data_IF_898501381080
#
_entry.id   IF_898501381080
#
_cell.length_a   1.000
_cell.length_b   1.000
_cell.length_c   1.000
_cell.angle_alpha   90.00
_cell.angle_beta   90.00
_cell.angle_gamma   90.00
#
_symmetry.space_group_name_H-M   'P 1'
#
loop_
_entity.id
_entity.type
_entity.pdbx_description
1 polymer ?
#
# COMPACT_ATOMS: atom_id res chain seq x y z
N UNK A 1 -11.67 16.20 -34.29
CA UNK A 1 -10.49 15.41 -34.15
C UNK A 1 -10.28 15.29 -32.63
N UNK A 2 -9.98 14.08 -32.13
CA UNK A 2 -9.50 13.38 -31.10
C UNK A 2 -8.14 13.60 -30.65
N UNK A 3 -7.95 13.80 -29.12
CA UNK A 3 -6.83 13.50 -28.90
C UNK A 3 -6.31 12.48 -29.05
N UNK A 4 -4.84 12.82 -29.28
CA UNK A 4 -3.81 11.36 -29.41
C UNK A 4 -3.28 10.48 -28.15
N UNK A 5 -3.67 9.68 -28.44
CA UNK A 5 -3.36 7.91 -27.74
C UNK A 5 -4.62 8.57 -26.06
N UNK A 6 -5.67 9.19 -26.21
CA UNK A 6 -6.83 8.53 -25.83
C UNK A 6 -8.25 8.26 -26.75
N UNK A 7 -8.49 6.62 -25.72
CA UNK A 7 -9.94 6.23 -26.95
C UNK A 7 -10.89 6.89 -25.55
N UNK A 8 -10.79 6.67 -24.04
CA UNK A 8 -11.85 7.34 -23.36
C UNK A 8 -11.80 8.30 -22.68
N UNK A 9 -12.67 9.15 -22.29
CA UNK A 9 -12.07 10.13 -21.56
C UNK A 9 -12.19 9.29 -19.94
N UNK A 10 -11.21 9.36 -19.05
CA UNK A 10 -11.15 8.38 -18.12
C UNK A 10 -10.69 7.61 -18.01
N UNK A 11 -9.99 6.96 -18.98
CA UNK A 11 -8.88 5.68 -19.43
C UNK A 11 -7.74 5.82 -18.35
N UNK A 12 -7.09 5.04 -17.71
CA UNK A 12 -5.73 5.91 -17.12
C UNK A 12 -4.88 5.74 -18.28
N UNK A 13 -4.13 6.97 -17.92
CA UNK A 13 -2.74 7.44 -18.91
C UNK A 13 -0.99 6.41 -19.07
N UNK A 14 -0.40 6.42 -19.80
CA UNK A 14 0.61 5.59 -19.35
C UNK A 14 1.45 6.22 -18.44
N UNK A 15 1.73 7.05 -17.84
CA UNK A 15 1.89 7.81 -17.01
C UNK A 15 1.44 7.45 -15.85
N UNK A 16 0.40 6.98 -15.22
CA UNK A 16 0.01 6.19 -14.37
C UNK A 16 -0.45 5.17 -14.20
N UNK A 17 0.00 4.25 -15.39
CA UNK A 17 0.43 2.84 -15.34
C UNK A 17 1.74 2.77 -15.13
N UNK A 18 2.78 3.20 -15.50
CA UNK A 18 3.90 3.61 -15.43
C UNK A 18 4.24 3.74 -13.62
N UNK A 19 4.16 4.83 -13.54
CA UNK A 19 3.96 4.76 -11.49
C UNK A 19 2.84 3.83 -10.77
N UNK A 20 1.68 3.23 -10.92
CA UNK A 20 0.93 2.22 -10.35
C UNK A 20 2.51 1.15 -10.71
N UNK A 21 2.78 0.87 -11.51
CA UNK A 21 3.43 -0.57 -11.76
C UNK A 21 4.87 -0.42 -11.06
N UNK A 22 5.05 0.69 -10.76
CA UNK A 22 6.68 0.71 -10.17
C UNK A 22 6.34 0.86 -8.81
N UNK A 23 5.19 1.20 -8.22
CA UNK A 23 4.75 1.26 -6.92
C UNK A 23 4.60 -0.61 -6.65
N UNK A 24 3.80 -1.06 -7.54
CA UNK A 24 3.41 -2.44 -7.23
C UNK A 24 4.74 -3.53 -7.63
N UNK A 25 5.50 -2.85 -8.13
CA UNK A 25 6.92 -3.67 -8.38
C UNK A 25 7.74 -3.44 -7.34
N UNK A 26 7.67 -2.46 -6.27
CA UNK A 26 8.44 -2.29 -5.42
C UNK A 26 7.95 -2.80 -3.92
N UNK A 27 6.45 -2.50 -3.82
CA UNK A 27 5.99 -3.02 -3.21
C UNK A 27 5.88 -4.81 -2.71
N UNK A 28 5.69 -5.30 -4.08
CA UNK A 28 5.87 -6.73 -4.47
C UNK A 28 7.07 -7.19 -3.71
N UNK A 29 7.97 -6.76 -3.71
CA UNK A 29 9.84 -7.32 -4.28
C UNK A 29 9.83 -6.86 -2.78
N UNK A 30 9.73 -6.11 -1.97
CA UNK A 30 10.37 -5.69 -1.06
C UNK A 30 8.98 -7.11 -0.39
N UNK A 31 8.24 -7.03 -0.19
CA UNK A 31 7.31 -8.85 0.23
C UNK A 31 8.04 -9.79 0.10
N UNK A 32 8.49 -10.03 -1.13
CA UNK A 32 9.39 -11.20 -1.40
C UNK A 32 10.73 -11.31 -0.47
N UNK A 33 11.46 -10.36 0.09
CA UNK A 33 12.11 -10.15 0.79
C UNK A 33 11.94 -10.35 2.59
N UNK A 34 10.69 -10.62 2.77
CA UNK A 34 10.34 -10.40 3.91
C UNK A 34 9.84 -9.38 4.49
N UNK A 35 9.23 -8.33 3.43
CA UNK A 35 8.98 -6.70 4.45
C UNK A 35 7.52 -7.33 4.80
N UNK A 36 7.42 -7.66 5.80
CA UNK A 36 6.14 -8.23 6.94
C UNK A 36 6.56 -8.85 8.07
N UNK A 37 5.25 -8.34 9.44
CA UNK A 37 5.95 -8.42 10.85
C UNK A 37 4.36 -9.44 10.42
N UNK A 38 4.52 -10.86 11.49
CA UNK A 38 3.81 -11.10 11.92
C UNK A 38 3.03 -10.64 13.21
N UNK A 39 1.99 -10.54 13.75
CA UNK A 39 1.86 -10.18 15.06
C UNK A 39 0.32 -11.25 15.75
N UNK A 40 0.94 -12.40 16.31
CA UNK A 40 0.00 -13.50 16.75
C UNK A 40 -0.80 -12.49 18.19
N UNK A 41 -1.46 -13.73 18.18
CA UNK A 41 -2.84 -13.47 19.13
C UNK A 41 -2.65 -14.65 20.33
N UNK A 42 -2.31 -14.55 21.71
CA UNK A 42 -1.93 -12.82 22.25
C UNK A 42 -0.65 -12.94 21.57
N UNK A 43 -0.62 -11.42 21.25
CA UNK A 43 1.08 -10.85 21.23
C UNK A 43 1.71 -10.90 22.47
N UNK A 44 3.21 -11.48 22.69
CA UNK A 44 3.35 -11.71 23.75
C UNK A 44 5.22 -10.84 23.54
N UNK A 45 5.29 -10.47 22.72
CA UNK A 45 6.68 -9.76 22.58
C UNK A 45 7.54 -8.39 21.93
N UNK A 46 6.40 -7.91 20.85
CA UNK A 46 7.44 -7.38 20.36
C UNK A 46 6.83 -5.56 20.27
N UNK A 47 6.00 -5.18 21.53
CA UNK A 47 5.55 -3.89 21.53
C UNK A 47 4.82 -3.55 23.53
N UNK A 48 4.97 -4.81 23.95
CA UNK A 48 4.52 -4.96 24.75
C UNK A 48 3.20 -5.72 25.59
N UNK A 49 2.59 -6.59 24.51
CA UNK A 49 1.84 -7.81 24.08
C UNK A 49 0.24 -6.49 24.23
N UNK A 50 0.54 -5.76 23.54
CA UNK A 50 -0.26 -4.97 23.19
C UNK A 50 -1.18 -4.39 21.64
N UNK A 51 -0.54 -5.85 20.89
CA UNK A 51 -0.35 -5.28 19.46
C UNK A 51 -1.44 -5.88 18.56
N UNK A 52 -1.71 -7.06 19.13
CA UNK A 52 -2.86 -7.89 18.72
C UNK A 52 -4.44 -6.95 18.73
N UNK A 53 -4.12 -6.35 19.72
CA UNK A 53 -5.72 -5.50 20.75
C UNK A 53 -5.74 -4.44 19.49
N UNK A 54 -6.90 -4.22 19.10
CA UNK A 54 -7.53 -3.68 18.23
C UNK A 54 -8.36 -2.54 19.20
N UNK A 55 -7.87 -1.24 18.77
CA UNK A 55 -8.58 0.21 19.13
C UNK A 55 -9.82 0.68 18.40
N UNK A 56 -10.73 1.12 19.31
CA UNK A 56 -11.90 1.57 19.12
C UNK A 56 -11.58 3.24 18.37
N UNK A 57 -11.90 3.47 17.26
CA UNK A 57 -11.53 4.54 16.06
C UNK A 57 -12.89 5.18 16.49
N UNK A 58 -12.78 6.39 17.26
CA UNK A 58 -13.70 7.24 17.29
C UNK A 58 -13.91 8.45 16.19
N UNK A 59 -14.72 8.13 15.41
CA UNK A 59 -15.37 8.63 13.82
C UNK A 59 -16.36 9.15 13.24
N UNK A 60 -16.79 10.15 13.89
CA UNK A 60 -18.23 10.65 13.32
C UNK A 60 -18.87 10.05 12.61
N UNK A 61 -17.97 9.31 11.44
CA UNK A 61 -18.65 8.73 10.11
C UNK A 61 -19.45 7.53 10.53
N UNK A 62 -18.77 6.96 11.88
CA UNK A 62 -19.56 5.52 12.02
C UNK A 62 -19.96 5.83 13.47
N UNK A 63 -21.04 4.97 13.80
CA UNK A 63 -21.57 4.71 15.07
C UNK A 63 -20.19 3.79 16.04
N UNK A 64 -20.29 4.25 16.62
CA UNK A 64 -19.42 4.06 17.93
C UNK A 64 -19.17 2.45 18.35
N UNK A 65 -18.09 1.66 18.29
CA UNK A 65 -18.00 0.16 18.60
C UNK A 65 -17.94 -0.58 17.10
N UNK A 66 -18.42 0.26 15.65
CA UNK A 66 -18.02 -0.40 14.27
C UNK A 66 -16.94 -0.28 13.43
N UNK A 67 -16.22 0.33 14.41
CA UNK A 67 -14.22 0.37 13.64
C UNK A 67 -13.69 0.41 14.17
N UNK A 68 -12.74 -0.70 14.63
CA UNK A 68 -11.60 -1.44 15.24
C UNK A 68 -10.55 -0.97 14.50
N UNK A 69 -9.02 -0.54 14.62
CA UNK A 69 -8.26 -0.13 14.25
C UNK A 69 -7.09 -0.79 15.17
N UNK A 70 -6.05 -1.26 13.95
CA UNK A 70 -4.60 -1.71 14.38
C UNK A 70 -3.90 -1.15 14.72
N UNK A 71 -2.74 -1.30 15.33
CA UNK A 71 -1.24 -0.38 15.68
C UNK A 71 -0.39 0.34 14.18
N UNK A 72 -1.09 -0.83 13.28
CA UNK A 72 -0.20 -0.58 11.73
C UNK A 72 -1.30 -0.81 10.81
N UNK A 73 -1.35 0.29 10.27
CA UNK A 73 -2.03 0.22 8.59
C UNK A 73 -1.08 -0.86 7.68
N UNK A 74 -1.80 -1.12 6.71
CA UNK A 74 -1.38 -2.21 5.51
C UNK A 74 -0.77 -2.94 5.60
N UNK A 75 -2.04 -3.65 6.23
CA UNK A 75 -2.04 -5.41 6.68
C UNK A 75 -1.68 -6.45 5.34
N UNK A 76 -1.01 -7.06 4.76
CA UNK A 76 -0.72 -7.94 4.17
C UNK A 76 -1.92 -9.18 3.62
N UNK A 77 -2.41 -8.56 2.34
CA UNK A 77 -3.14 -9.32 1.39
C UNK A 77 -2.88 -10.23 0.64
N UNK A 78 -1.63 -10.23 0.02
CA UNK A 78 -0.91 -10.77 -1.08
C UNK A 78 -0.61 -12.31 -0.48
N UNK A 79 -1.15 -13.51 -1.19
CA UNK A 79 -1.10 -14.97 -0.93
C UNK A 79 0.34 -15.13 -1.67
N UNK A 80 0.94 -15.94 -1.31
CA UNK A 80 2.20 -16.84 -1.20
C UNK A 80 3.79 -16.01 -1.32
N UNK A 81 3.66 -14.85 -0.11
CA UNK A 81 4.84 -13.59 0.24
C UNK A 81 5.13 -14.70 1.93
N UNK A 82 4.64 -15.76 1.95
CA UNK A 82 5.44 -16.43 3.73
C UNK A 82 4.51 -15.19 4.94
N UNK A 83 3.98 -14.20 4.29
CA UNK A 83 3.24 -13.96 6.07
C UNK A 83 2.08 -15.01 6.38
N UNK A 84 1.77 -14.24 7.62
CA UNK A 84 0.90 -15.32 8.36
C UNK A 84 -0.14 -15.82 7.71
N UNK A 85 -0.58 -16.94 7.38
CA UNK A 85 -1.73 -17.40 6.71
C UNK A 85 -2.76 -17.64 7.31
N UNK A 86 -4.04 -16.72 6.99
CA UNK A 86 -5.55 -17.25 7.98
C UNK A 86 -5.74 -18.53 7.12
N UNK A 87 -6.75 -19.16 8.30
CA UNK A 87 -7.39 -20.56 7.96
C UNK A 87 -8.28 -20.54 6.67
N UNK A 88 -8.88 -19.42 6.50
CA UNK A 88 -9.55 -18.97 4.94
C UNK A 88 -8.15 -18.26 4.34
N UNK A 89 -8.65 -18.92 3.20
CA UNK A 89 -7.33 -18.01 1.86
C UNK A 89 -8.01 -16.87 0.98
N UNK A 90 -8.87 -16.25 1.52
CA UNK A 90 -10.09 -14.62 0.76
C UNK A 90 -9.23 -14.25 1.81
N UNK A 91 -8.62 -14.47 2.99
CA UNK A 91 -8.29 -13.32 4.22
C UNK A 91 -6.75 -13.66 4.42
N UNK A 92 -5.93 -13.48 3.32
CA UNK A 92 -4.65 -13.72 3.73
C UNK A 92 -3.84 -12.74 4.73
N UNK A 93 -3.02 -13.49 5.48
CA UNK A 93 -2.28 -12.34 6.29
C UNK A 93 -3.51 -12.00 8.05
N UNK A 94 -4.91 -13.01 7.77
CA UNK A 94 -5.54 -12.27 9.14
C UNK A 94 -6.26 -13.81 9.43
N UNK A 95 -6.29 -14.52 10.53
CA UNK A 95 -6.88 -15.89 10.85
C UNK A 95 -8.33 -15.25 11.30
N UNK A 96 -8.77 -14.38 11.43
CA UNK A 96 -9.92 -13.89 12.08
C UNK A 96 -9.89 -13.02 13.37
N UNK A 97 -11.46 -12.30 13.58
CA UNK A 97 -11.41 -11.45 14.72
C UNK A 97 -11.89 -11.85 15.86
N UNK A 98 -11.27 -11.70 17.55
CA UNK A 98 -11.69 -12.22 18.36
C UNK A 98 -12.56 -11.22 19.15
N UNK A 99 -13.44 -11.41 19.75
CA UNK A 99 -14.74 -10.16 20.13
C UNK A 99 -14.69 -11.04 21.72
N UNK A 100 -13.92 -10.55 22.68
CA UNK A 100 -14.52 -10.96 24.19
C UNK A 100 -13.76 -12.60 23.99
N UNK A 101 -12.85 -12.47 23.79
CA UNK A 101 -12.00 -13.93 23.25
C UNK A 101 -12.55 -15.04 22.57
N UNK A 102 -13.82 -14.79 22.43
CA UNK A 102 -14.23 -15.84 21.10
C UNK A 102 -13.91 -15.15 20.13
N UNK A 103 -13.29 -16.34 19.10
CA UNK A 103 -13.02 -15.97 17.53
C UNK A 103 -14.40 -16.40 16.57
N UNK A 104 -14.07 -15.50 15.78
CA UNK A 104 -14.88 -15.27 14.83
C UNK A 104 -14.22 -15.29 13.15
N UNK A 105 -14.48 -15.92 12.42
CA UNK A 105 -13.78 -16.55 11.56
C UNK A 105 -14.06 -15.35 10.47
N UNK A 106 -13.35 -14.80 9.53
CA UNK A 106 -13.82 -14.16 8.29
C UNK A 106 -15.38 -14.34 7.45
N UNK A 107 -15.76 -15.64 7.60
CA UNK A 107 -17.37 -15.94 6.95
C UNK A 107 -18.21 -15.70 8.08
N UNK A 108 -18.30 -15.04 9.25
CA UNK A 108 -19.03 -14.92 10.13
C UNK A 108 -20.21 -14.29 9.83
N UNK A 109 -21.50 -14.19 10.25
CA UNK A 109 -22.66 -13.28 9.53
C UNK A 109 -23.29 -13.02 11.03
N UNK A 110 -24.67 -12.23 10.96
CA UNK A 110 -25.04 -11.23 12.16
C UNK A 110 -24.17 -10.73 12.54
N UNK A 111 -24.56 -10.72 14.02
CA UNK A 111 -23.79 -9.31 15.06
C UNK A 111 -22.46 -9.15 14.76
N UNK A 112 -21.43 -10.25 15.02
CA UNK A 112 -20.34 -10.30 14.79
C UNK A 112 -19.92 -10.74 12.95
N UNK A 113 -20.76 -9.75 12.05
CA UNK A 113 -20.44 -9.89 10.66
C UNK A 113 -19.33 -8.69 10.48
N UNK A 114 -18.19 -8.87 9.59
CA UNK A 114 -17.13 -7.82 9.66
C UNK A 114 -16.30 -7.85 8.18
N UNK A 115 -15.88 -7.23 8.02
CA UNK A 115 -14.49 -6.56 6.93
C UNK A 115 -13.48 -6.64 7.57
N UNK A 116 -12.44 -6.49 7.03
CA UNK A 116 -10.82 -6.22 7.09
C UNK A 116 -10.34 -5.42 6.17
N UNK A 117 -10.31 -3.82 6.27
CA UNK A 117 -9.68 -2.85 5.33
C UNK A 117 -8.48 -2.92 5.65
N UNK A 118 -7.82 -3.71 4.47
CA UNK A 118 -6.17 -3.88 4.89
C UNK A 118 -5.44 -2.88 4.50
N UNK A 119 -5.84 -2.05 4.00
CA UNK A 119 -4.90 -0.92 3.34
C UNK A 119 -4.92 0.03 4.75
N UNK A 120 -6.30 0.37 5.51
CA UNK A 120 -6.24 1.07 6.71
C UNK A 120 -5.96 0.33 7.93
N UNK A 121 -5.60 -0.99 8.08
CA UNK A 121 -5.50 -1.51 8.94
C UNK A 121 -6.56 -1.35 10.04
N UNK A 122 -7.53 -1.36 9.30
CA UNK A 122 -9.17 -1.80 10.63
C UNK A 122 -10.23 -2.87 9.77
N UNK A 123 -10.72 -3.45 11.41
CA UNK A 123 -12.22 -3.97 11.19
C UNK A 123 -13.06 -3.62 11.59
N UNK A 124 -13.75 -3.55 10.26
CA UNK A 124 -15.17 -3.04 10.76
C UNK A 124 -16.28 -3.55 10.56
N UNK A 125 -17.20 -3.55 11.78
CA UNK A 125 -18.41 -4.49 12.25
C UNK A 125 -19.33 -3.84 11.40
N UNK A 126 -20.04 -4.96 10.56
CA UNK A 126 -21.98 -4.71 9.60
C UNK A 126 -22.34 -4.08 10.97
N UNK A 127 -22.24 -4.39 12.28
CA UNK A 127 -23.30 -4.17 13.13
C UNK A 127 -22.49 -3.15 14.45
N UNK A 128 -22.68 -2.41 15.42
CA UNK A 128 -21.55 -1.58 15.89
C UNK A 128 -21.68 -2.78 17.30
N UNK A 129 -20.67 -2.80 17.85
CA UNK A 129 -20.82 -4.16 19.13
C UNK A 129 -20.12 -2.91 20.10
N UNK A 130 -20.31 -3.60 21.65
CA UNK A 130 -20.21 -2.93 22.61
C UNK A 130 -18.71 -2.08 22.71
N UNK A 131 -18.82 -1.29 22.83
CA UNK A 131 -17.32 -0.33 22.75
C UNK A 131 -16.63 -1.06 24.10
N UNK A 132 -16.63 -1.16 24.80
CA UNK A 132 -16.14 -1.71 25.75
C UNK A 132 -15.48 -3.32 25.83
N UNK A 133 -16.15 -3.77 24.43
CA UNK A 133 -15.52 -5.13 24.35
C UNK A 133 -13.67 -5.19 23.41
N UNK A 134 -13.30 -6.24 24.32
CA UNK A 134 -11.67 -7.06 23.73
C UNK A 134 -11.63 -7.25 22.86
N UNK A 135 -11.19 -6.24 21.60
CA UNK A 135 -11.20 -6.80 20.30
C UNK A 135 -9.97 -7.32 19.80
N UNK A 136 -9.60 -8.48 19.55
CA UNK A 136 -7.98 -8.79 19.28
C UNK A 136 -8.39 -9.13 17.63
N UNK A 137 -6.92 -9.57 16.69
CA UNK A 137 -6.74 -10.05 15.82
C UNK A 137 -5.57 -10.47 15.74
N UNK A 138 -5.07 -12.09 15.13
CA UNK A 138 -3.95 -11.85 14.73
C UNK A 138 -3.79 -11.37 12.92
N UNK A 139 -2.38 -10.73 12.54
CA UNK A 139 -2.68 -10.31 10.98
C UNK A 139 -0.89 -10.22 11.03
N UNK A 140 -0.64 -10.03 10.10
CA UNK A 140 0.49 -9.52 9.06
C UNK A 140 0.36 -8.24 8.73
N UNK A 141 1.33 -7.07 8.95
CA UNK A 141 1.62 -5.76 8.28
C UNK A 141 2.61 -5.85 7.70
N UNK A 142 2.84 -4.94 6.49
CA UNK A 142 3.95 -4.29 5.88
C UNK A 142 5.05 -3.13 6.57
N UNK A 143 6.06 -3.99 6.90
CA UNK A 143 7.22 -2.96 7.73
C UNK A 143 6.98 -2.14 6.78
N UNK A 144 7.36 -2.14 5.68
CA UNK A 144 8.01 -0.70 4.90
C UNK A 144 6.57 -0.49 3.65
N UNK A 145 6.28 0.69 4.00
CA UNK A 145 4.95 0.93 3.09
C UNK A 145 5.27 1.34 1.50
N UNK A 146 5.03 0.82 0.56
CA UNK A 146 4.84 1.47 -0.71
C UNK A 146 3.87 2.84 -1.42
N UNK A 147 3.86 3.98 -1.56
CA UNK A 147 2.81 4.34 -2.02
C UNK A 147 2.83 5.50 -3.06
N UNK A 148 1.90 6.02 -3.47
CA UNK A 148 2.02 7.17 -4.61
C UNK A 148 1.93 8.42 -3.71
N UNK A 149 2.96 9.28 -4.14
CA UNK A 149 3.43 10.74 -3.44
C UNK A 149 2.44 11.79 -4.07
N UNK A 150 2.12 12.45 -3.95
CA UNK A 150 1.40 13.49 -4.95
C UNK A 150 1.59 14.97 -4.02
N UNK A 151 3.02 15.01 -3.98
CA UNK A 151 3.27 16.38 -3.47
C UNK A 151 3.06 16.89 -2.25
N UNK A 152 2.77 17.52 -1.67
CA UNK A 152 3.10 18.26 -0.30
C UNK A 152 2.00 17.76 0.20
N UNK A 153 1.09 17.63 0.20
CA UNK A 153 -0.08 16.90 0.69
C UNK A 153 0.17 15.50 1.40
N UNK A 154 0.55 14.33 0.52
CA UNK A 154 1.32 13.45 0.89
C UNK A 154 1.98 13.46 2.19
N UNK A 155 3.38 14.77 2.58
CA UNK A 155 4.10 14.96 3.53
C UNK A 155 3.37 15.09 5.12
N UNK A 156 2.05 15.28 4.86
CA UNK A 156 0.87 15.88 5.85
C UNK A 156 0.14 14.40 6.40
N UNK A 157 0.08 13.74 5.59
CA UNK A 157 -0.21 12.13 5.76
C UNK A 157 0.49 11.21 6.42
N UNK A 158 2.01 11.18 6.74
CA UNK A 158 3.12 10.87 7.45
C UNK A 158 3.15 10.85 8.90
N UNK A 159 2.91 9.58 9.31
CA UNK A 159 2.81 9.55 11.04
C UNK A 159 4.35 10.01 11.06
N UNK A 160 4.35 10.88 11.82
CA UNK A 160 5.96 11.06 12.97
C UNK A 160 6.58 9.55 13.32
N UNK A 161 5.80 8.35 13.52
CA UNK A 161 6.13 7.36 14.24
C UNK A 161 5.54 6.02 13.67
N UNK A 162 6.28 5.17 13.81
CA UNK A 162 6.42 3.58 12.93
C UNK A 162 4.96 2.64 13.78
N UNK A 163 4.55 3.30 14.68
CA UNK A 163 3.26 3.10 15.92
C UNK A 163 2.26 3.92 16.08
N UNK A 164 0.68 3.51 16.02
CA UNK A 164 -0.15 4.90 16.30
C UNK A 164 0.04 4.80 18.14
N UNK A 165 -0.38 5.92 18.50
CA UNK A 165 -0.65 6.25 19.53
C UNK A 165 -2.14 6.03 20.01
N UNK A 166 -2.32 5.85 21.44
CA UNK A 166 -3.56 6.19 21.80
C UNK A 166 -4.32 7.09 21.27
N UNK A 167 -3.89 8.04 21.28
CA UNK A 167 -4.41 9.60 21.00
C UNK A 167 -4.71 9.78 19.35
N UNK A 168 -3.67 8.47 18.71
CA UNK A 168 -4.50 8.43 17.36
C UNK A 168 -5.59 7.94 16.65
N UNK A 169 -6.01 7.73 17.86
CA UNK A 169 -7.79 6.87 17.52
C UNK A 169 -9.02 7.67 17.90
N UNK A 170 -8.51 8.55 18.79
CA UNK A 170 -9.41 9.62 18.61
C UNK A 170 -9.44 10.98 17.73
N UNK A 171 -10.97 11.02 17.15
CA UNK A 171 -11.33 11.80 16.52
C UNK A 171 -11.15 13.58 16.55
N UNK A 172 -10.43 14.27 15.96
CA UNK A 172 -10.59 15.81 16.03
C UNK A 172 -11.39 16.32 15.49
N UNK A 173 -11.81 16.74 15.69
CA UNK A 173 -13.06 17.51 14.80
C UNK A 173 -12.83 18.31 13.24
N UNK A 174 -13.08 17.72 12.77
CA UNK A 174 -13.25 18.12 11.26
C UNK A 174 -12.11 17.76 10.31
N UNK A 175 -11.22 16.92 10.54
CA UNK A 175 -9.57 16.64 10.34
C UNK A 175 -9.85 14.70 9.54
N UNK A 176 -10.31 14.53 9.04
CA UNK A 176 -10.57 13.04 8.68
C UNK A 176 -9.78 12.51 8.11
N UNK A 177 -8.67 13.31 7.60
CA UNK A 177 -7.64 13.16 6.75
C UNK A 177 -6.42 12.81 7.93
N UNK A 178 -6.32 13.16 8.78
CA UNK A 178 -5.49 12.90 10.39
C UNK A 178 -5.78 11.89 11.20
N UNK A 179 -7.09 10.97 10.97
CA UNK A 179 -7.35 9.84 11.77
C UNK A 179 -6.64 8.33 11.47
N UNK A 180 -6.27 7.90 11.98
CA UNK A 180 -4.87 6.72 11.99
C UNK A 180 -5.36 5.75 10.69
N UNK A 181 -6.38 5.34 10.23
CA UNK A 181 -6.62 4.88 8.92
C UNK A 181 -6.34 5.72 7.98
N UNK A 182 -6.38 6.89 7.87
CA UNK A 182 -5.76 7.72 6.84
C UNK A 182 -3.89 8.13 6.31
N UNK A 183 -3.48 7.78 7.78
CA UNK A 183 -2.07 8.21 8.00
C UNK A 183 -0.96 7.04 7.17
N UNK A 184 0.03 7.40 7.05
CA UNK A 184 1.01 6.41 6.32
C UNK A 184 1.88 6.26 7.05
N UNK A 185 2.25 5.07 7.81
CA UNK A 185 2.90 4.36 8.89
C UNK A 185 4.51 4.68 8.32
N UNK A 186 5.53 5.16 9.01
CA UNK A 186 6.73 4.72 8.75
C UNK A 186 7.61 3.15 9.26
N UNK A 187 8.57 2.87 8.39
CA UNK A 187 8.63 3.99 7.45
C UNK A 187 8.15 3.15 6.26
N UNK A 188 8.32 4.43 5.05
CA UNK A 188 7.19 4.39 3.56
C UNK A 188 8.47 5.11 2.50
N UNK A 189 8.06 4.51 1.45
CA UNK A 189 8.40 4.52 -0.09
C UNK A 189 7.65 5.82 -0.64
N UNK A 190 7.84 6.99 -0.84
CA UNK A 190 6.73 7.81 -1.23
C UNK A 190 7.09 7.48 -3.10
N UNK A 191 6.41 7.30 -4.04
CA UNK A 191 6.86 7.48 -5.38
C UNK A 191 6.19 8.77 -6.09
N UNK A 192 6.79 10.11 -6.19
CA UNK A 192 5.93 11.12 -7.29
C UNK A 192 7.18 10.90 -8.23
N UNK A 193 5.96 11.32 -9.24
CA UNK A 193 6.14 11.91 -10.50
C UNK A 193 6.94 13.44 -10.83
N UNK A 194 8.45 13.00 -11.22
CA UNK A 194 9.09 14.61 -11.72
C UNK A 194 9.12 15.09 -12.80
N UNK A 195 9.39 13.85 -13.75
CA UNK A 195 8.82 14.38 -15.42
C UNK A 195 9.00 13.38 -15.97
N UNK A 196 8.58 13.93 -17.31
CA UNK A 196 8.30 13.06 -18.39
C UNK A 196 9.00 13.25 -19.81
N UNK A 197 9.52 12.94 -21.02
CA UNK A 197 10.40 12.91 -21.96
C UNK A 197 9.48 11.87 -22.76
N UNK A 198 9.78 12.55 -24.42
CA UNK A 198 9.02 11.62 -25.50
C UNK A 198 10.40 11.57 -26.27
N UNK A 199 10.17 10.46 -26.97
CA UNK A 199 11.35 10.35 -28.40
C UNK A 199 10.71 9.52 -29.48
N UNK A 200 11.77 9.77 -30.27
CA UNK A 200 11.16 8.61 -31.63
C UNK A 200 11.74 7.53 -31.18
N UNK A 201 11.16 6.36 -31.39
CA UNK A 201 11.61 5.03 -31.00
C UNK A 201 12.22 4.20 -32.44
N UNK A 202 11.73 4.38 -33.74
CA UNK A 202 12.20 4.25 -34.45
C UNK A 202 11.31 4.82 -36.19
N UNK A 203 11.84 4.80 -36.91
CA UNK A 203 11.47 5.34 -38.19
C UNK A 203 9.99 4.45 -38.77
N UNK A 204 9.97 3.58 -38.20
CA UNK A 204 8.15 3.11 -38.45
C UNK A 204 7.18 3.21 -37.37
N UNK A 205 6.97 4.60 -36.39
CA UNK A 205 6.25 4.75 -35.20
C UNK A 205 7.25 4.34 -34.07
N UNK A 206 6.27 4.80 -33.44
CA UNK A 206 6.26 4.10 -31.73
C UNK A 206 7.27 5.80 -30.95
N UNK A 207 7.11 5.68 -30.02
CA UNK A 207 7.86 6.47 -29.12
C UNK A 207 8.82 5.67 -27.76
N UNK A 208 9.73 6.22 -27.61
CA UNK A 208 10.71 5.85 -25.99
C UNK A 208 10.23 6.96 -24.89
N UNK A 209 9.10 6.42 -24.01
CA UNK A 209 8.94 7.68 -23.14
C UNK A 209 9.92 7.18 -21.78
N UNK A 210 10.79 8.34 -21.62
CA UNK A 210 11.22 8.04 -20.52
C UNK A 210 10.96 9.06 -19.06
N UNK A 211 10.48 8.50 -18.42
CA UNK A 211 9.89 9.17 -17.29
C UNK A 211 10.48 9.15 -15.38
N UNK A 212 11.00 10.62 -15.43
CA UNK A 212 11.64 10.52 -14.21
C UNK A 212 10.52 10.50 -12.65
N UNK A 213 10.92 9.26 -11.43
CA UNK A 213 10.46 9.67 -10.59
C UNK A 213 11.29 9.94 -9.34
N UNK A 214 10.77 10.79 -8.32
CA UNK A 214 11.30 10.72 -6.88
C UNK A 214 10.80 9.70 -6.20
N UNK A 215 11.69 8.92 -5.66
CA UNK A 215 10.98 8.35 -4.55
C UNK A 215 11.77 8.17 -3.05
N UNK A 216 10.63 8.96 -2.29
CA UNK A 216 11.14 9.69 -0.69
C UNK A 216 10.95 8.52 0.35
N UNK A 217 12.22 7.77 0.68
CA UNK A 217 12.36 7.26 1.60
C UNK A 217 12.79 7.47 3.03
N UNK A 218 11.63 7.41 4.07
CA UNK A 218 11.17 8.20 4.95
C UNK A 218 11.11 7.23 6.35
N UNK A 219 11.97 7.38 7.14
CA UNK A 219 12.11 6.64 7.90
C UNK A 219 12.49 7.41 9.88
N UNK A 220 11.80 6.87 10.59
CA UNK A 220 12.62 7.30 12.07
C UNK A 220 14.08 7.48 12.41
N UNK A 221 14.64 6.07 11.33
CA UNK A 221 16.12 6.44 11.75
C UNK A 221 17.07 6.28 10.53
N UNK A 222 18.16 6.76 10.78
CA UNK A 222 19.07 6.46 9.67
C UNK A 222 19.71 5.44 8.99
N UNK A 223 19.43 4.70 9.53
CA UNK A 223 19.86 2.94 9.49
C UNK A 223 18.53 2.11 8.58
N UNK A 224 17.36 2.42 8.93
CA UNK A 224 16.59 2.09 7.62
C UNK A 224 16.04 3.20 6.61
N UNK A 225 16.42 4.09 7.04
CA UNK A 225 16.55 5.07 5.53
C UNK A 225 17.70 4.37 4.63
N UNK A 226 18.26 4.59 5.04
CA UNK A 226 20.32 4.34 4.29
C UNK A 226 20.08 2.97 3.42
N UNK A 227 19.09 1.66 4.09
CA UNK A 227 18.62 0.72 3.69
C UNK A 227 17.85 0.67 2.80
N UNK A 228 16.67 1.87 2.75
CA UNK A 228 15.75 1.96 1.44
C UNK A 228 15.89 2.45 0.76
N UNK A 229 17.39 3.39 0.37
CA UNK A 229 18.21 4.43 -0.56
C UNK A 229 18.96 3.28 -1.38
N UNK A 230 19.74 2.42 -0.39
CA UNK A 230 20.60 1.26 -1.29
C UNK A 230 19.76 0.10 -2.13
N UNK A 231 18.88 0.15 -1.23
CA UNK A 231 17.55 -0.59 -2.06
C UNK A 231 17.17 -0.44 -3.63
N UNK A 232 16.86 0.91 -3.63
CA UNK A 232 16.04 1.39 -4.56
C UNK A 232 17.23 1.71 -6.17
N UNK A 233 18.82 2.40 -5.08
CA UNK A 233 19.58 2.18 -6.21
C UNK A 233 20.39 1.44 -6.60
N UNK A 234 20.42 -0.03 -5.80
CA UNK A 234 20.68 -1.36 -7.05
C UNK A 234 19.87 -1.77 -8.05
N UNK A 235 18.51 -0.94 -8.18
CA UNK A 235 17.67 -1.32 -8.92
C UNK A 235 17.91 -0.93 -10.23
N UNK A 236 18.99 0.08 -10.50
CA UNK A 236 19.67 0.39 -12.18
C UNK A 236 19.98 -0.50 -12.65
N UNK A 237 19.41 0.08 -14.05
CA UNK A 237 19.14 -1.38 -14.99
C UNK A 237 18.43 -2.60 -15.10
N UNK A 238 17.57 -2.69 -13.77
CA UNK A 238 16.65 -3.69 -13.70
C UNK A 238 15.46 -3.12 -14.78
N UNK A 239 14.83 -4.58 -15.25
CA UNK A 239 13.41 -4.72 -15.89
C UNK A 239 12.10 -5.17 -15.03
N UNK A 240 10.94 -4.79 -15.41
CA UNK A 240 9.73 -5.29 -15.31
C UNK A 240 9.00 -5.60 -16.05
N UNK A 241 7.85 -6.43 -15.40
CA UNK A 241 6.06 -6.40 -16.31
C UNK A 241 6.02 -5.57 -16.23
N UNK A 242 4.94 -5.09 -16.78
CA UNK A 242 4.12 -4.35 -16.69
C UNK A 242 2.26 -4.60 -16.82
N UNK A 243 1.52 -4.17 -16.12
CA UNK A 243 -0.15 -4.07 -16.32
C UNK A 243 -0.80 -3.44 -16.97
N UNK A 244 -1.75 -3.70 -17.64
CA UNK A 244 -2.44 -2.35 -18.35
C UNK A 244 -3.58 -1.96 -17.06
N UNK A 245 -3.27 -1.22 -16.77
CA UNK A 245 -4.94 -0.48 -15.81
C UNK A 245 -5.99 -0.42 -16.42
N UNK A 246 -6.23 -0.04 -17.84
CA UNK A 246 -7.42 -0.01 -18.25
C UNK A 246 -7.85 -1.34 -18.36
N UNK A 247 -7.14 -2.84 -18.75
CA UNK A 247 -7.77 -3.63 -19.45
C UNK A 247 -8.25 -4.76 -17.37
N UNK A 248 -7.31 -3.99 -16.48
CA UNK A 248 -8.00 -4.79 -15.13
C UNK A 248 -9.75 -3.84 -14.91
N UNK A 249 -9.46 -2.20 -14.97
CA UNK A 249 -10.55 -1.76 -15.47
C UNK A 249 -12.34 -2.31 -16.05
N UNK A 250 -11.82 -2.51 -17.30
CA UNK A 250 -12.69 -2.80 -17.86
C UNK A 250 -12.83 -4.57 -17.73
N UNK A 251 -12.59 -5.33 -16.92
CA UNK A 251 -12.41 -6.27 -16.71
C UNK A 251 -13.38 -6.39 -15.16
N UNK A 252 -13.23 -5.61 -14.69
CA UNK A 252 -13.79 -5.15 -13.06
C UNK A 252 -12.91 -6.55 -11.93
N UNK A 253 -11.14 -6.29 -12.49
CA UNK A 253 -10.01 -7.52 -11.79
C UNK A 253 -9.49 -6.82 -10.83
N UNK A 254 -9.72 -5.69 -10.04
CA UNK A 254 -9.20 -5.03 -9.00
C UNK A 254 -8.47 -6.26 -8.05
N UNK A 255 -7.50 -5.99 -7.39
CA UNK A 255 -7.58 -7.22 -6.37
C UNK A 255 -7.96 -6.84 -4.97
N UNK A 256 -8.38 -5.10 -4.85
CA UNK A 256 -8.79 -4.95 -3.47
C UNK A 256 -9.91 -4.22 -4.09
N UNK A 257 -11.20 -4.33 -3.35
CA UNK A 257 -12.32 -3.50 -3.30
C UNK A 257 -12.27 -2.01 -2.99
N UNK A 258 -13.28 -1.15 -2.74
CA UNK A 258 -13.34 0.15 -2.16
C UNK A 258 -13.44 0.11 -0.71
N UNK A 259 -12.94 -0.61 -0.07
CA UNK A 259 -13.35 -1.35 1.10
C UNK A 259 -12.37 -1.06 2.06
N UNK A 260 -10.90 -2.04 0.66
CA UNK A 260 -9.74 -2.50 0.99
C UNK A 260 -9.75 -4.05 1.22
N UNK A 261 -11.08 -4.47 1.02
CA UNK A 261 -11.18 -6.15 0.90
C UNK A 261 -10.36 -6.72 0.13
N UNK A 262 -9.41 -7.82 0.00
CA UNK A 262 -9.07 -8.51 -1.41
C UNK A 262 -10.59 -9.34 -2.15
N UNK A 263 -10.48 -9.26 -2.85
CA UNK A 263 -11.35 -9.52 -4.20
C UNK A 263 -11.52 -11.15 -4.06
N UNK A 264 -12.50 -12.38 -4.43
CA UNK A 264 -12.44 -13.47 -4.86
C UNK A 264 -11.23 -13.80 -5.62
N UNK A 265 -9.91 -14.71 -5.40
CA UNK A 265 -9.05 -14.39 -6.31
C UNK A 265 -8.25 -13.33 -6.62
N UNK A 266 -7.86 -12.36 -5.88
CA UNK A 266 -7.48 -11.39 -6.25
C UNK A 266 -5.90 -11.47 -6.41
N UNK A 267 -5.08 -11.05 -7.45
CA UNK A 267 -4.30 -11.28 -8.23
C UNK A 267 -3.03 -10.17 -7.75
N UNK A 268 -2.12 -10.78 -6.70
CA UNK A 268 -0.88 -10.29 -7.25
C UNK A 268 0.24 -9.76 -7.84
N UNK A 269 1.27 -8.83 -7.96
CA UNK A 269 1.39 -7.61 -9.09
C UNK A 269 2.05 -8.62 -10.42
N UNK A 270 2.63 -10.40 -10.02
CA UNK A 270 3.48 -10.98 -11.40
C UNK A 270 1.81 -11.93 -11.71
N UNK A 271 0.95 -12.14 -10.94
CA UNK A 271 -0.24 -12.57 -11.85
C UNK A 271 -1.13 -11.78 -12.36
N UNK A 272 -1.09 -10.03 -11.90
CA UNK A 272 -1.44 -8.98 -13.04
C UNK A 272 -1.04 -8.93 -14.16
N UNK A 273 0.42 -8.52 -14.04
CA UNK A 273 1.34 -8.68 -15.21
C UNK A 273 1.34 -10.14 -16.54
N UNK A 274 1.17 -11.18 -15.68
CA UNK A 274 1.01 -12.57 -16.87
C UNK A 274 -0.71 -12.33 -17.08
N UNK A 275 -1.73 -11.59 -16.55
CA UNK A 275 -3.07 -11.72 -17.18
C UNK A 275 -3.31 -10.53 -18.09
N UNK A 276 -2.68 -9.60 -17.71
CA UNK A 276 -3.12 -7.88 -18.36
C UNK A 276 -2.11 -7.50 -18.53
N UNK A 277 -1.16 -8.03 -19.56
CA UNK A 277 0.59 -8.48 -20.41
C UNK A 277 0.43 -6.77 -20.52
N UNK A 278 0.60 -5.85 -20.07
CA UNK A 278 1.05 -4.32 -21.57
C UNK A 278 2.35 -4.42 -21.54
N UNK A 279 3.20 -4.01 -21.06
CA UNK A 279 4.61 -3.17 -21.67
C UNK A 279 5.80 -4.39 -20.54
N UNK A 280 6.93 -3.63 -20.79
CA UNK A 280 8.23 -4.00 -20.36
C UNK A 280 8.64 -2.56 -19.84
N UNK A 281 9.15 -2.16 -18.64
CA UNK A 281 9.57 -1.06 -18.12
C UNK A 281 10.84 -1.34 -17.75
N UNK A 282 12.24 -0.45 -18.15
CA UNK A 282 13.09 -0.83 -17.77
C UNK A 282 13.38 0.52 -17.28
N UNK A 283 14.42 0.09 -15.87
CA UNK A 283 14.72 1.05 -14.90
C UNK A 283 16.31 1.32 -15.62
N UNK A 284 16.14 2.23 -15.83
CA UNK A 284 17.47 2.98 -16.54
C UNK A 284 18.72 3.43 -15.92
N UNK A 285 18.32 4.35 -14.77
CA UNK A 285 19.06 5.01 -13.84
C UNK A 285 17.94 5.00 -12.70
N UNK A 286 19.04 4.91 -11.31
CA UNK A 286 18.69 4.80 -10.44
C UNK A 286 19.36 5.41 -8.94
N UNK A 287 19.42 6.81 -8.61
CA UNK A 287 21.01 7.04 -8.02
C UNK A 287 20.12 7.88 -7.20
N UNK A 288 20.44 8.21 -6.12
CA UNK A 288 20.88 9.02 -4.44
C UNK A 288 20.95 10.34 -5.33
N UNK A 289 19.74 11.12 -4.87
CA UNK A 289 19.40 12.50 -5.00
C UNK A 289 19.99 13.58 -3.81
N UNK A 290 18.94 13.17 -2.89
CA UNK A 290 19.23 13.97 -1.89
C UNK A 290 18.79 13.29 -0.44
N UNK A 291 19.64 13.73 0.41
CA UNK A 291 19.73 13.28 2.15
C UNK A 291 19.34 14.05 3.10
N UNK A 292 18.54 14.32 3.78
CA UNK A 292 18.37 15.28 4.36
C UNK A 292 17.49 14.67 6.36
N UNK A 293 16.94 16.04 6.90
CA UNK A 293 15.64 15.73 7.95
C UNK A 293 14.94 16.53 8.58
N UNK A 294 14.32 16.70 8.84
CA UNK A 294 13.03 17.34 8.62
C UNK A 294 12.46 16.54 10.05
N UNK A 295 13.02 17.41 11.52
CA UNK A 295 12.43 17.14 12.85
C UNK A 295 13.25 15.65 12.97
N UNK A 296 11.93 14.68 13.67
CA UNK A 296 12.43 13.12 13.55
C UNK A 296 12.70 12.59 12.63
N UNK A 297 11.86 13.06 11.57
CA UNK A 297 11.66 12.33 10.11
C UNK A 297 13.52 12.11 9.53
N UNK A 298 13.64 10.77 9.09
CA UNK A 298 15.28 10.66 7.96
C UNK A 298 14.80 10.40 6.89
N UNK A 299 15.16 11.08 5.64
CA UNK A 299 14.78 11.51 4.72
C UNK A 299 15.57 11.12 3.94
N UNK A 300 15.27 10.03 2.57
CA UNK A 300 16.36 9.99 1.38
C UNK A 300 15.53 9.94 0.11
N UNK A 301 15.96 10.87 -0.76
CA UNK A 301 15.28 10.87 -2.18
C UNK A 301 16.76 10.24 -2.97
N UNK A 302 16.10 9.03 -3.96
CA UNK A 302 16.53 8.58 -4.95
C UNK A 302 15.76 9.01 -6.12
N UNK A 303 16.44 9.44 -7.14
CA UNK A 303 15.57 9.86 -8.25
C UNK A 303 16.08 8.12 -9.21
N UNK A 304 14.53 7.50 -9.69
CA UNK A 304 14.75 6.78 -10.44
C UNK A 304 14.24 6.86 -11.99
N UNK A 305 14.47 6.77 -13.34
CA UNK A 305 14.41 7.44 -14.56
C UNK A 305 13.96 5.91 -15.22
N UNK A 306 12.90 5.81 -15.92
CA UNK A 306 12.05 5.06 -16.23
C UNK A 306 12.00 4.88 -18.02
N UNK A 307 12.19 3.72 -18.66
CA UNK A 307 11.92 3.79 -19.82
C UNK A 307 10.77 2.76 -20.45
N UNK A 308 10.01 3.35 -21.08
CA UNK A 308 9.00 2.42 -21.90
C UNK A 308 9.05 2.63 -23.52
N UNK A 309 8.72 1.59 -24.22
CA UNK A 309 9.03 1.75 -25.70
C UNK A 309 7.03 1.83 -25.48
N UNK A 310 6.50 2.53 -26.65
CA UNK A 310 5.43 2.96 -26.91
C UNK A 310 4.74 2.89 -27.95
N UNK A 311 3.79 2.24 -28.48
CA UNK A 311 3.77 2.37 -29.54
C UNK A 311 2.05 2.87 -29.73
N UNK A 312 1.89 4.10 -30.19
CA UNK A 312 0.29 4.77 -29.94
C UNK A 312 -0.38 3.93 -30.96
N UNK A 313 -1.14 4.12 -30.48
CA UNK A 313 -3.17 3.90 -31.03
C UNK A 313 -2.87 4.73 -32.33
#
# INVERSE_FOLDING_TARGET
MSLKGFVRLGDSTLTNDIQENLVSYLDHSLLQMGNFVDVPVPSTGLYGGVDSRLRLVDDPRYTSGQVWATFRPNLVWESGVGALTSTNPAYPGVSGVRVNSTLYPPSTTGTYAYHVDHINGAVRFDTAIAASSVVEMAYSYKYVSVTRSDGLSWFKQLQERSERSNGDFASQSGIYELLPENRQALPVIGVELAGRRLAPYQLGGGQLVETDFYCHCVAEDSYTRDSLVDALTYQSKASMKMYDLNEIADADDFPLDYRGVPNSGAKTYPDLCSTYSGRTMYIKDAKLDSVYSLGTLKIGTVKITTEVIHFGV
#
